data_IF_548932791071
#
_entry.id   IF_548932791071
#
_cell.length_a   1.000
_cell.length_b   1.000
_cell.length_c   1.000
_cell.angle_alpha   90.00
_cell.angle_beta   90.00
_cell.angle_gamma   90.00
#
_symmetry.space_group_name_H-M   'P 1'
#
loop_
_entity.id
_entity.type
_entity.pdbx_description
1 polymer ?
#
# COMPACT_ATOMS: atom_id res chain seq x y z
N UNK A 1 -51.69 30.43 6.01
CA UNK A 1 -52.61 30.73 4.56
C UNK A 1 -53.44 29.85 4.29
N UNK A 2 -54.44 29.59 4.24
CA UNK A 2 -55.47 29.60 2.89
C UNK A 2 -56.87 29.61 3.78
N UNK A 3 -57.45 30.75 3.90
CA UNK A 3 -59.11 30.93 3.53
C UNK A 3 -59.84 30.43 2.78
N UNK A 4 -60.65 29.84 2.97
CA UNK A 4 -62.36 29.84 2.34
C UNK A 4 -63.21 29.50 3.16
N UNK A 5 -64.60 30.61 3.78
CA UNK A 5 -65.57 31.41 2.88
C UNK A 5 -66.41 30.26 3.47
N UNK A 6 -67.52 30.63 4.01
CA UNK A 6 -68.66 30.72 4.05
C UNK A 6 -69.69 30.41 2.78
N UNK A 7 -70.55 29.57 2.53
CA UNK A 7 -71.39 29.75 1.67
C UNK A 7 -72.52 29.61 2.35
N UNK A 8 -73.49 30.52 1.92
CA UNK A 8 -74.98 30.33 1.78
C UNK A 8 -75.74 29.35 1.54
N UNK A 9 -77.17 28.20 2.23
CA UNK A 9 -77.67 28.07 1.72
C UNK A 9 -78.92 27.86 2.39
N UNK A 10 -79.63 28.99 1.31
CA UNK A 10 -81.39 29.66 1.90
C UNK A 10 -82.03 27.91 1.79
N UNK A 11 -83.41 28.35 2.60
CA UNK A 11 -83.57 27.21 3.26
C UNK A 11 -85.14 26.76 2.13
N UNK A 12 -85.78 25.79 1.62
CA UNK A 12 -86.83 25.86 0.93
C UNK A 12 -88.30 25.91 2.00
N UNK A 13 -89.15 26.23 1.72
CA UNK A 13 -90.67 25.99 1.76
C UNK A 13 -91.08 25.44 2.51
N UNK A 14 -92.28 26.20 3.40
CA UNK A 14 -93.68 25.83 3.99
C UNK A 14 -94.37 25.40 3.25
N UNK A 15 -94.59 23.88 3.68
CA UNK A 15 -95.98 23.26 3.76
C UNK A 15 -96.71 23.11 4.56
N UNK A 16 -98.24 23.55 4.46
CA UNK A 16 -98.95 23.67 5.95
C UNK A 16 -99.85 22.24 5.28
N UNK A 17 -99.60 21.48 7.04
CA UNK A 17 -100.44 20.53 6.97
C UNK A 17 -101.24 20.22 8.58
N UNK A 18 -102.19 20.55 8.62
CA UNK A 18 -102.86 20.22 9.98
C UNK A 18 -102.80 18.98 10.50
N UNK A 19 -102.91 18.60 11.83
CA UNK A 19 -103.10 17.33 12.46
C UNK A 19 -102.57 16.96 13.83
N UNK A 20 -104.25 17.86 14.73
CA UNK A 20 -104.42 17.65 16.26
C UNK A 20 -104.28 15.88 16.45
N UNK A 21 -103.18 15.48 17.72
CA UNK A 21 -103.67 14.10 17.64
C UNK A 21 -102.01 13.72 18.27
N UNK A 22 -102.46 13.38 19.63
CA UNK A 22 -101.87 12.05 20.39
C UNK A 22 -100.48 12.92 21.25
N UNK A 23 -100.13 13.42 21.61
CA UNK A 23 -99.81 14.05 23.03
C UNK A 23 -99.13 12.75 24.36
N UNK A 24 -100.18 11.67 24.39
CA UNK A 24 -99.98 10.42 25.16
C UNK A 24 -98.79 9.22 25.12
N UNK A 25 -98.96 8.84 23.95
CA UNK A 25 -98.40 7.80 23.57
C UNK A 25 -96.65 7.70 23.23
N UNK A 26 -96.20 9.30 22.75
CA UNK A 26 -94.76 9.33 22.17
C UNK A 26 -93.75 8.77 23.68
N UNK A 27 -94.20 9.16 24.75
CA UNK A 27 -93.53 9.54 26.02
C UNK A 27 -93.00 8.28 26.23
N UNK A 28 -93.64 7.03 26.37
CA UNK A 28 -93.43 5.52 26.25
C UNK A 28 -92.41 4.94 25.21
N UNK A 29 -92.46 5.31 23.50
CA UNK A 29 -91.96 5.11 22.92
C UNK A 29 -90.12 5.38 23.42
N UNK A 30 -90.37 7.07 23.10
CA UNK A 30 -89.10 7.84 23.68
C UNK A 30 -88.02 7.37 25.03
N UNK A 31 -88.75 6.57 25.79
CA UNK A 31 -88.37 6.17 27.10
C UNK A 31 -87.58 4.83 26.90
N UNK A 32 -87.99 4.12 25.57
CA UNK A 32 -87.03 3.08 25.49
C UNK A 32 -86.28 2.97 24.23
N UNK A 33 -86.47 4.11 23.90
CA UNK A 33 -85.15 4.43 22.36
C UNK A 33 -84.10 5.65 23.06
N UNK A 34 -83.78 6.30 24.15
CA UNK A 34 -83.21 6.92 25.22
C UNK A 34 -82.45 5.96 26.19
N UNK A 35 -82.82 4.69 26.66
CA UNK A 35 -82.43 3.07 27.05
C UNK A 35 -81.69 2.68 26.46
N UNK A 36 -82.00 2.38 24.96
CA UNK A 36 -81.22 1.86 24.30
C UNK A 36 -80.16 2.36 23.51
N UNK A 37 -80.27 3.83 23.55
CA UNK A 37 -78.73 3.97 23.20
C UNK A 37 -78.09 4.84 24.27
N UNK A 38 -78.45 4.66 25.15
CA UNK A 38 -77.13 5.09 26.53
C UNK A 38 -77.10 3.76 26.70
N UNK A 39 -77.10 2.64 26.68
CA UNK A 39 -76.88 1.05 26.85
C UNK A 39 -75.78 0.90 25.46
N UNK A 40 -76.34 1.38 24.18
CA UNK A 40 -75.14 1.35 23.21
C UNK A 40 -73.96 2.29 23.16
N UNK A 41 -74.54 3.55 24.12
CA UNK A 41 -73.28 4.36 24.22
C UNK A 41 -72.43 4.02 25.79
N UNK A 42 -72.76 2.53 26.55
CA UNK A 42 -71.80 2.25 27.28
C UNK A 42 -71.32 1.08 26.56
N UNK A 43 -71.95 0.39 25.86
CA UNK A 43 -71.11 -0.51 25.31
C UNK A 43 -70.12 -0.14 23.99
N UNK A 44 -70.10 0.76 23.71
CA UNK A 44 -69.25 1.40 23.05
C UNK A 44 -67.80 2.03 23.77
N UNK A 45 -68.32 2.82 24.88
CA UNK A 45 -67.41 2.91 26.15
C UNK A 45 -66.24 1.80 26.22
N UNK A 46 -67.26 0.95 27.22
CA UNK A 46 -66.42 -0.35 27.47
C UNK A 46 -65.63 -0.81 26.21
N UNK A 47 -66.28 -1.16 24.88
CA UNK A 47 -65.35 -1.54 23.42
C UNK A 47 -64.33 -0.57 23.76
N UNK A 48 -64.09 0.83 23.63
CA UNK A 48 -63.07 1.72 23.40
C UNK A 48 -62.13 1.28 24.49
N UNK A 49 -62.47 1.38 25.63
CA UNK A 49 -61.58 0.91 26.97
C UNK A 49 -61.16 -0.25 26.64
N UNK A 50 -61.49 -1.83 26.54
CA UNK A 50 -60.70 -2.53 26.30
C UNK A 50 -60.28 -2.26 25.26
N UNK A 51 -60.41 -1.58 23.68
CA UNK A 51 -59.55 -1.81 22.80
C UNK A 51 -58.16 -0.63 23.51
N UNK A 52 -58.14 0.40 24.00
CA UNK A 52 -56.92 0.96 24.57
C UNK A 52 -56.39 0.04 25.96
N UNK A 53 -56.74 -0.65 26.59
CA UNK A 53 -56.67 -1.86 27.80
C UNK A 53 -55.60 -2.86 26.46
N UNK A 54 -55.94 -3.99 25.54
CA UNK A 54 -55.11 -4.27 24.50
C UNK A 54 -53.93 -3.77 23.63
N UNK A 55 -54.28 -2.30 23.37
CA UNK A 55 -53.08 -1.21 22.89
C UNK A 55 -52.05 -0.88 23.61
N UNK A 56 -52.14 -0.71 25.03
CA UNK A 56 -51.26 -0.38 25.87
C UNK A 56 -50.46 -1.56 26.35
N UNK A 57 -51.24 -2.91 26.57
CA UNK A 57 -51.04 -4.70 26.61
C UNK A 57 -49.58 -4.71 25.55
N UNK A 58 -50.10 -4.43 24.38
CA UNK A 58 -49.31 -4.89 23.41
C UNK A 58 -48.13 -3.86 23.13
N UNK A 59 -48.31 -2.56 23.20
CA UNK A 59 -47.10 -1.55 22.97
C UNK A 59 -46.44 -2.07 24.82
N UNK A 60 -46.34 -2.35 25.33
CA UNK A 60 -45.65 -2.93 26.64
C UNK A 60 -44.65 -4.29 26.51
N UNK A 61 -46.06 -4.98 25.71
CA UNK A 61 -45.31 -6.22 25.16
C UNK A 61 -43.76 -6.30 24.51
N UNK A 62 -44.05 -5.18 23.18
CA UNK A 62 -43.12 -4.48 22.35
C UNK A 62 -42.04 -3.72 22.83
N UNK A 63 -42.25 -3.14 23.94
CA UNK A 63 -40.90 -2.86 24.36
C UNK A 63 -40.18 -3.51 25.67
N UNK A 64 -40.72 -4.65 26.12
CA UNK A 64 -40.38 -5.50 26.64
C UNK A 64 -39.34 -6.63 25.72
N UNK A 65 -39.84 -6.96 24.57
CA UNK A 65 -38.96 -7.75 23.34
C UNK A 65 -38.01 -6.77 22.87
N UNK A 66 -38.15 -5.50 22.62
CA UNK A 66 -37.17 -4.54 22.08
C UNK A 66 -35.88 -4.63 23.50
N UNK A 67 -36.23 -4.48 24.44
CA UNK A 67 -35.14 -4.30 25.96
C UNK A 67 -34.67 -6.05 25.74
N UNK A 68 -35.50 -6.79 26.01
CA UNK A 68 -34.66 -8.34 25.67
C UNK A 68 -33.74 -8.47 24.32
N UNK A 69 -33.97 -8.20 23.41
CA UNK A 69 -33.00 -8.02 21.98
C UNK A 69 -31.70 -6.82 22.33
N UNK A 70 -32.19 -6.18 23.27
CA UNK A 70 -30.92 -4.90 23.56
C UNK A 70 -30.02 -5.35 24.57
N UNK A 71 -30.59 -5.92 25.87
CA UNK A 71 -29.52 -6.80 26.14
C UNK A 71 -28.71 -8.27 25.46
N UNK A 72 -29.29 -8.51 24.95
CA UNK A 72 -28.69 -9.80 24.61
C UNK A 72 -27.91 -9.47 23.69
N UNK A 73 -28.30 -8.52 22.76
CA UNK A 73 -27.02 -8.15 22.21
C UNK A 73 -25.77 -6.93 22.69
N UNK A 74 -25.82 -7.06 23.80
CA UNK A 74 -25.24 -6.19 24.76
C UNK A 74 -24.08 -7.49 25.55
N UNK A 75 -24.66 -8.16 26.18
CA UNK A 75 -24.15 -9.76 26.26
C UNK A 75 -23.19 -10.27 25.00
N UNK A 76 -23.79 -10.02 23.78
CA UNK A 76 -22.98 -10.65 22.66
C UNK A 76 -21.44 -9.91 22.22
N UNK A 77 -22.23 -8.28 22.30
CA UNK A 77 -21.02 -7.27 22.37
C UNK A 77 -19.61 -7.67 23.38
N UNK A 78 -20.36 -7.96 24.68
CA UNK A 78 -19.43 -8.19 25.88
C UNK A 78 -18.40 -8.81 25.83
N UNK A 79 -18.94 -10.46 25.14
CA UNK A 79 -18.61 -11.40 25.18
C UNK A 79 -17.04 -11.43 23.65
N UNK A 80 -17.79 -10.52 22.93
CA UNK A 80 -16.60 -10.27 21.86
C UNK A 80 -15.02 -9.45 22.35
N UNK A 81 -15.77 -8.25 23.32
CA UNK A 81 -14.88 -7.46 23.71
C UNK A 81 -13.69 -8.34 24.72
N UNK A 82 -14.29 -9.60 25.50
CA UNK A 82 -13.61 -10.39 26.42
C UNK A 82 -12.52 -11.72 25.47
N UNK A 83 -13.05 -11.63 23.93
CA UNK A 83 -12.68 -12.67 23.18
C UNK A 83 -11.24 -11.79 22.87
N UNK A 84 -11.51 -10.51 22.39
CA UNK A 84 -10.62 -9.63 21.87
C UNK A 84 -9.61 -9.27 22.70
N UNK A 85 -10.25 -8.85 24.42
CA UNK A 85 -8.79 -8.81 25.16
C UNK A 85 -8.13 -9.71 25.12
N UNK A 86 -8.59 -11.17 25.70
CA UNK A 86 -7.43 -12.26 25.71
C UNK A 86 -6.64 -12.38 24.74
N UNK A 87 -7.05 -12.58 23.37
CA UNK A 87 -5.99 -12.51 22.16
C UNK A 87 -5.07 -11.15 22.28
N UNK A 88 -5.40 -9.81 22.62
CA UNK A 88 -4.33 -9.16 22.85
C UNK A 88 -3.38 -9.06 24.05
N UNK A 89 -3.83 -9.60 24.78
CA UNK A 89 -3.10 -10.45 26.06
C UNK A 89 -2.44 -10.84 25.82
N UNK A 90 -3.05 -12.10 25.23
CA UNK A 90 -1.92 -13.55 24.37
C UNK A 90 -0.50 -12.30 23.43
N UNK A 91 -1.12 -11.77 22.44
CA UNK A 91 0.02 -11.34 21.41
C UNK A 91 0.84 -10.08 22.69
N UNK A 92 0.17 -9.73 23.49
CA UNK A 92 1.28 -8.74 24.30
C UNK A 92 2.65 -9.22 24.82
N UNK A 93 2.37 -10.32 25.51
CA UNK A 93 3.06 -11.57 25.85
C UNK A 93 4.23 -11.91 24.82
N UNK A 94 4.09 -12.21 23.89
CA UNK A 94 4.89 -12.46 22.70
C UNK A 94 5.35 -11.30 22.07
N UNK A 95 4.88 -10.51 21.79
CA UNK A 95 5.52 -9.19 21.65
C UNK A 95 6.70 -8.57 22.50
N UNK A 96 6.20 -8.50 24.04
CA UNK A 96 6.90 -8.39 24.70
C UNK A 96 8.29 -9.02 24.78
N UNK A 97 8.48 -10.23 24.19
CA UNK A 97 9.74 -10.80 24.70
C UNK A 97 10.33 -10.86 23.20
N UNK A 98 9.50 -10.86 21.77
CA UNK A 98 9.96 -10.32 20.66
C UNK A 98 10.88 -9.15 20.94
N UNK A 99 10.65 -7.66 21.73
CA UNK A 99 11.11 -7.11 21.33
C UNK A 99 12.42 -6.70 22.31
N UNK A 100 11.92 -7.49 23.75
CA UNK A 100 13.52 -7.51 24.49
C UNK A 100 14.55 -8.30 23.66
N UNK A 101 14.25 -9.40 22.97
CA UNK A 101 15.15 -10.09 22.07
C UNK A 101 15.73 -9.14 21.27
N UNK A 102 14.94 -8.34 20.35
CA UNK A 102 15.40 -7.24 19.55
C UNK A 102 16.27 -6.50 20.19
N UNK A 103 15.82 -5.60 21.65
CA UNK A 103 16.66 -4.56 22.13
C UNK A 103 18.45 -5.50 22.19
N UNK A 104 18.41 -6.54 23.15
CA UNK A 104 19.21 -7.41 23.28
C UNK A 104 20.21 -7.67 22.08
N UNK A 105 19.99 -7.73 21.04
CA UNK A 105 20.80 -8.38 19.55
C UNK A 105 21.01 -6.82 19.37
N UNK A 106 20.13 -5.61 19.23
CA UNK A 106 20.73 -4.36 18.80
C UNK A 106 22.38 -3.77 19.91
N UNK A 107 21.80 -3.88 21.49
CA UNK A 107 22.95 -4.24 21.96
C UNK A 107 23.97 -4.57 21.75
N UNK A 108 24.01 -5.90 21.33
CA UNK A 108 25.16 -6.90 21.45
C UNK A 108 25.81 -6.35 20.09
N UNK A 109 24.90 -5.77 18.82
CA UNK A 109 25.74 -5.54 18.21
C UNK A 109 26.44 -4.12 17.91
N UNK A 110 26.06 -2.96 19.09
CA UNK A 110 26.44 -1.76 19.27
C UNK A 110 28.11 -2.41 19.74
N UNK A 111 27.68 -2.93 20.51
CA UNK A 111 29.68 -3.81 21.51
C UNK A 111 29.76 -3.54 20.99
N UNK A 112 29.93 -5.42 19.81
CA UNK A 112 30.70 -5.54 19.06
C UNK A 112 31.21 -4.27 18.10
N UNK A 113 30.50 -3.61 17.46
CA UNK A 113 31.13 -2.03 16.83
C UNK A 113 32.14 -0.97 17.63
N UNK A 114 31.59 -1.32 19.16
CA UNK A 114 32.73 -0.21 19.80
C UNK A 114 33.92 -0.89 20.14
N UNK A 115 33.68 -2.03 19.94
CA UNK A 115 35.54 -3.13 20.31
C UNK A 115 36.12 -3.27 19.57
N UNK A 116 35.30 -3.63 17.86
CA UNK A 116 36.20 -2.94 16.88
C UNK A 116 36.86 -1.70 16.66
N UNK A 117 35.85 -0.66 16.73
CA UNK A 117 36.62 0.73 16.67
C UNK A 117 37.36 0.92 18.24
N UNK A 118 37.64 0.09 18.36
CA UNK A 118 38.55 0.52 19.85
C UNK A 118 39.75 -0.12 19.57
N UNK A 119 39.61 -1.15 19.10
CA UNK A 119 41.24 -2.10 18.48
C UNK A 119 41.24 -1.34 17.24
N UNK A 120 40.64 -1.04 16.14
CA UNK A 120 41.17 0.22 14.72
C UNK A 120 42.09 1.36 15.13
N UNK A 121 41.12 1.69 16.17
CA UNK A 121 42.09 2.74 17.01
C UNK A 121 43.30 3.01 17.37
N UNK A 122 43.22 1.64 18.18
CA UNK A 122 44.71 1.27 18.90
C UNK A 122 45.36 1.10 17.88
N UNK A 123 45.27 0.62 16.97
CA UNK A 123 46.18 -0.23 15.79
C UNK A 123 46.52 1.07 15.10
N UNK A 124 45.71 1.94 14.74
CA UNK A 124 46.06 3.39 14.18
C UNK A 124 46.81 4.58 14.87
N UNK A 125 46.48 4.23 16.09
CA UNK A 125 47.96 5.04 16.85
C UNK A 125 48.78 4.54 17.13
N UNK A 126 49.10 3.15 16.77
CA UNK A 126 50.59 2.50 16.87
C UNK A 126 51.11 2.24 15.25
N UNK A 127 50.55 2.21 14.47
CA UNK A 127 50.64 2.92 12.87
C UNK A 127 51.34 4.17 13.02
N UNK A 128 50.83 5.40 12.99
CA UNK A 128 50.70 6.54 13.72
C UNK A 128 52.54 6.54 14.08
N UNK A 129 52.53 6.24 15.39
CA UNK A 129 53.83 6.38 16.13
C UNK A 129 54.93 5.53 15.71
N UNK A 130 54.75 4.46 14.81
CA UNK A 130 55.76 4.12 14.00
C UNK A 130 56.26 4.47 12.75
N UNK A 131 55.13 5.54 11.92
CA UNK A 131 55.40 6.05 10.90
C UNK A 131 56.12 7.60 11.47
N UNK A 132 55.57 8.05 12.68
CA UNK A 132 56.42 9.04 13.24
C UNK A 132 57.99 8.68 13.43
N UNK A 133 58.20 7.66 13.59
CA UNK A 133 59.66 7.29 13.88
C UNK A 133 60.62 7.34 12.93
N UNK A 134 59.71 6.70 11.42
CA UNK A 134 60.42 6.94 10.56
C UNK A 134 60.09 8.00 9.87
N UNK A 135 59.57 9.05 9.95
CA UNK A 135 59.45 10.57 9.79
C UNK A 135 60.57 11.16 10.20
N UNK A 136 61.07 10.93 11.58
CA UNK A 136 62.40 11.47 12.52
C UNK A 136 63.81 10.96 11.75
N UNK A 137 63.43 9.24 11.38
CA UNK A 137 64.77 9.29 10.89
C UNK A 137 65.02 9.19 10.08
N UNK A 138 64.31 9.37 8.79
CA UNK A 138 64.68 9.71 6.95
C UNK A 138 64.02 11.38 6.90
N UNK A 139 63.77 12.10 7.85
CA UNK A 139 64.13 13.61 7.73
C UNK A 139 64.88 14.18 7.41
N UNK A 140 65.26 14.59 5.93
CA UNK A 140 66.70 15.21 5.97
C UNK A 140 66.79 16.26 6.33
N UNK A 141 67.39 17.25 7.16
CA UNK A 141 68.32 17.95 7.54
C UNK A 141 68.51 18.73 6.28
N UNK A 142 68.35 18.93 5.55
CA UNK A 142 68.86 19.48 4.18
C UNK A 142 69.17 21.58 4.19
N UNK A 143 69.85 21.60 4.10
CA UNK A 143 69.84 23.56 3.99
C UNK A 143 69.05 23.59 3.02
N UNK A 144 68.41 24.74 2.89
CA UNK A 144 67.68 25.32 1.84
C UNK A 144 68.62 26.02 0.57
N UNK A 145 68.85 25.14 -0.42
CA UNK A 145 69.56 25.61 -1.63
C UNK A 145 68.48 26.14 -2.87
N UNK A 146 68.56 27.08 -3.45
CA UNK A 146 67.99 27.43 -3.99
C UNK A 146 68.50 27.12 -5.59
N UNK A 147 69.51 26.94 -5.96
CA UNK A 147 69.96 26.60 -7.08
C UNK A 147 69.50 25.16 -7.46
N UNK A 148 69.66 23.95 -7.04
CA UNK A 148 68.52 23.14 -7.11
C UNK A 148 67.76 23.02 -6.98
N UNK A 149 66.59 24.11 -6.60
CA UNK A 149 65.63 24.01 -5.92
C UNK A 149 65.07 25.05 -7.71
N UNK A 150 65.72 25.69 -8.33
CA UNK A 150 65.58 26.27 -9.90
C UNK A 150 66.03 25.16 -10.71
N UNK A 151 66.94 24.43 -10.68
CA UNK A 151 67.76 23.23 -11.85
C UNK A 151 66.18 22.61 -11.92
N UNK A 152 66.60 21.78 -13.46
CA UNK A 152 65.78 20.97 -14.17
C UNK A 152 65.92 19.22 -13.03
N UNK A 153 64.92 19.01 -12.78
CA UNK A 153 64.83 17.34 -12.08
C UNK A 153 65.08 16.54 -13.79
N UNK A 154 65.74 15.29 -13.18
CA UNK A 154 66.22 14.39 -13.95
C UNK A 154 65.08 13.85 -14.99
N UNK A 155 63.90 13.72 -14.01
CA UNK A 155 62.50 13.60 -14.99
C UNK A 155 61.86 14.24 -15.91
N UNK A 156 62.07 16.15 -15.83
CA UNK A 156 62.51 16.99 -16.47
C UNK A 156 62.85 16.83 -18.16
N UNK A 157 64.11 16.50 -17.64
CA UNK A 157 65.41 16.58 -18.31
C UNK A 157 64.65 15.54 -19.57
N UNK A 158 64.49 14.05 -19.26
CA UNK A 158 64.02 13.27 -19.47
C UNK A 158 62.43 13.55 -20.43
N UNK A 159 61.65 13.92 -19.98
CA UNK A 159 60.50 14.18 -20.85
C UNK A 159 60.59 15.19 -21.82
N UNK A 160 61.96 15.87 -21.83
CA UNK A 160 61.81 16.71 -23.22
C UNK A 160 63.04 16.09 -23.94
N UNK A 161 63.10 14.57 -23.98
CA UNK A 161 64.36 13.94 -24.57
C UNK A 161 65.77 14.17 -24.46
N UNK A 162 66.33 15.27 -23.27
CA UNK A 162 67.40 15.95 -23.85
C UNK A 162 68.33 14.22 -23.30
N UNK A 163 69.00 14.17 -24.09
CA UNK A 163 69.84 12.80 -23.76
C UNK A 163 69.55 11.32 -24.03
N UNK A 164 68.37 11.12 -24.62
CA UNK A 164 67.98 9.81 -25.25
C UNK A 164 68.41 9.77 -26.81
N UNK A 165 69.43 9.40 -27.10
CA UNK A 165 69.67 9.39 -28.81
C UNK A 165 68.62 8.11 -29.73
N UNK A 166 67.22 7.47 -29.11
CA UNK A 166 65.81 7.03 -29.79
C UNK A 166 65.15 7.81 -30.07
N UNK A 167 65.59 8.23 -31.58
CA UNK A 167 64.58 9.14 -32.10
C UNK A 167 62.88 8.79 -32.32
N UNK A 168 62.53 7.73 -32.38
CA UNK A 168 61.02 6.87 -32.23
C UNK A 168 60.64 5.97 -31.18
N UNK A 169 59.56 7.03 -30.12
CA UNK A 169 59.04 6.40 -29.21
C UNK A 169 57.68 6.53 -30.28
N UNK A 170 57.11 5.12 -31.16
CA UNK A 170 56.07 4.93 -31.54
C UNK A 170 55.00 5.19 -30.29
N UNK A 171 54.23 6.34 -30.91
CA UNK A 171 52.69 6.39 -30.10
C UNK A 171 52.06 5.71 -29.74
N UNK A 172 51.88 5.28 -28.57
CA UNK A 172 51.04 4.03 -28.00
C UNK A 172 50.33 5.25 -27.65
N UNK A 173 48.71 4.46 -28.60
CA UNK A 173 47.27 5.40 -28.16
C UNK A 173 47.31 5.16 -26.10
N UNK A 174 46.38 6.32 -26.23
CA UNK A 174 46.23 7.10 -24.55
C UNK A 174 45.29 6.03 -24.40
N UNK A 175 44.52 5.31 -24.88
CA UNK A 175 43.22 4.31 -24.53
C UNK A 175 43.76 3.10 -24.74
N UNK A 176 43.64 1.97 -24.25
CA UNK A 176 43.17 0.47 -25.30
C UNK A 176 41.98 0.52 -25.71
N UNK A 177 41.77 0.48 -27.51
CA UNK A 177 40.80 0.13 -27.62
C UNK A 177 40.05 -0.96 -27.72
N UNK A 178 38.82 -1.32 -26.87
CA UNK A 178 38.49 -3.04 -26.37
C UNK A 178 37.23 -3.06 -27.85
N UNK A 179 37.96 -3.32 -28.59
CA UNK A 179 36.98 -3.61 -29.85
C UNK A 179 37.00 -5.04 -30.14
N UNK A 180 36.33 -5.46 -30.80
CA UNK A 180 36.41 -7.23 -31.00
C UNK A 180 37.08 -7.57 -32.00
N UNK A 181 38.32 -8.50 -31.72
CA UNK A 181 39.04 -9.36 -32.60
C UNK A 181 38.39 -10.18 -33.83
N UNK A 182 38.68 -10.18 -35.15
CA UNK A 182 38.51 -11.13 -36.13
C UNK A 182 37.85 -12.50 -35.49
N UNK A 183 38.69 -12.96 -34.83
CA UNK A 183 38.81 -14.39 -34.30
C UNK A 183 37.47 -14.48 -33.50
N UNK A 184 36.99 -13.48 -32.56
CA UNK A 184 35.73 -12.85 -31.77
C UNK A 184 34.42 -12.99 -32.48
N UNK A 185 34.82 -12.11 -33.76
CA UNK A 185 33.40 -12.03 -34.78
C UNK A 185 33.07 -13.58 -35.55
N UNK A 186 34.06 -14.26 -35.96
CA UNK A 186 34.16 -15.36 -36.65
C UNK A 186 33.77 -16.57 -36.06
N UNK A 187 33.68 -16.30 -34.24
CA UNK A 187 33.02 -17.21 -33.42
C UNK A 187 31.49 -17.25 -33.48
N UNK A 188 30.74 -16.29 -34.17
CA UNK A 188 29.59 -16.73 -34.14
C UNK A 188 28.84 -17.68 -35.10
N UNK A 189 28.20 -18.93 -35.25
CA UNK A 189 27.59 -19.84 -35.75
C UNK A 189 26.83 -18.98 -37.07
N UNK A 190 26.26 -18.05 -36.98
CA UNK A 190 25.15 -17.32 -37.87
C UNK A 190 26.22 -16.66 -38.83
N UNK A 191 26.99 -16.18 -38.31
CA UNK A 191 28.21 -14.95 -39.26
C UNK A 191 29.20 -16.46 -39.98
N UNK A 192 29.37 -17.07 -39.31
CA UNK A 192 30.47 -18.42 -40.10
C UNK A 192 29.46 -18.77 -41.36
N UNK A 193 28.52 -18.93 -41.18
CA UNK A 193 27.04 -19.90 -42.43
C UNK A 193 26.94 -18.89 -43.46
N UNK A 194 26.67 -17.50 -43.03
CA UNK A 194 26.64 -16.62 -43.85
C UNK A 194 27.75 -16.24 -45.12
N UNK A 195 28.72 -16.36 -44.04
CA UNK A 195 29.91 -15.94 -44.97
C UNK A 195 30.07 -17.33 -46.06
N UNK A 196 29.94 -18.38 -45.69
CA UNK A 196 30.13 -19.39 -46.16
C UNK A 196 28.84 -19.60 -47.80
N UNK A 197 27.70 -18.71 -47.60
CA UNK A 197 26.75 -18.57 -48.21
C UNK A 197 27.43 -17.47 -49.66
N UNK A 198 28.09 -16.45 -48.88
CA UNK A 198 28.17 -15.13 -49.52
C UNK A 198 29.29 -16.12 -50.81
N UNK A 199 30.34 -16.95 -49.95
CA UNK A 199 31.39 -17.55 -50.92
C UNK A 199 30.79 -18.19 -52.23
N UNK A 200 29.64 -19.02 -51.69
CA UNK A 200 28.98 -19.83 -52.89
C UNK A 200 28.03 -18.81 -53.61
N UNK A 201 27.82 -17.91 -52.81
CA UNK A 201 26.75 -16.55 -53.80
C UNK A 201 25.38 -17.13 -53.62
N UNK A 202 24.68 -17.78 -52.96
CA UNK A 202 23.35 -18.38 -51.87
C UNK A 202 22.44 -17.64 -50.99
N UNK A 203 23.61 -16.32 -50.50
CA UNK A 203 22.73 -15.42 -49.64
C UNK A 203 21.68 -14.60 -49.86
N UNK A 204 21.21 -14.49 -51.07
CA UNK A 204 20.07 -13.56 -51.50
C UNK A 204 18.78 -14.78 -51.05
N UNK A 205 18.97 -16.32 -51.52
CA UNK A 205 18.00 -17.00 -51.83
C UNK A 205 17.33 -17.26 -50.12
N UNK A 206 15.75 -17.18 -50.77
CA UNK A 206 14.40 -17.51 -49.62
C UNK A 206 15.12 -18.60 -48.40
N UNK A 207 15.36 -19.36 -49.38
CA UNK A 207 15.90 -20.81 -48.06
C UNK A 207 16.99 -20.72 -47.20
N UNK A 208 18.23 -19.91 -47.88
CA UNK A 208 19.32 -18.83 -46.94
C UNK A 208 18.99 -17.88 -45.86
N UNK A 209 17.60 -17.39 -46.29
CA UNK A 209 17.09 -16.39 -45.12
C UNK A 209 16.48 -16.72 -44.17
N UNK A 210 15.64 -18.42 -44.26
CA UNK A 210 14.80 -19.21 -43.35
C UNK A 210 16.02 -20.31 -42.49
N UNK A 211 17.24 -20.31 -42.89
CA UNK A 211 18.03 -20.87 -42.39
C UNK A 211 18.90 -19.92 -41.39
N UNK A 212 19.29 -19.17 -42.00
CA UNK A 212 19.73 -17.55 -41.02
C UNK A 212 18.79 -17.57 -39.79
N UNK A 213 17.56 -17.75 -40.03
CA UNK A 213 16.58 -16.89 -38.41
C UNK A 213 16.73 -18.55 -37.96
N UNK A 214 16.86 -19.75 -38.55
CA UNK A 214 16.67 -20.52 -37.24
C UNK A 214 18.21 -21.08 -36.56
N UNK A 215 19.16 -20.51 -37.16
CA UNK A 215 20.28 -20.34 -35.72
C UNK A 215 20.31 -19.60 -35.27
N UNK A 216 20.46 -20.57 -34.17
CA UNK A 216 20.51 -19.88 -32.56
C UNK A 216 21.82 -18.87 -32.56
N UNK A 217 21.90 -18.10 -31.57
CA UNK A 217 22.97 -17.28 -31.14
C UNK A 217 24.10 -17.78 -30.16
N UNK A 218 25.25 -17.70 -30.12
CA UNK A 218 26.32 -18.94 -29.22
C UNK A 218 25.99 -18.33 -28.28
N UNK A 219 25.57 -17.59 -27.56
CA UNK A 219 25.19 -17.07 -26.06
C UNK A 219 23.72 -16.79 -26.35
N UNK A 220 22.86 -18.08 -25.07
CA UNK A 220 21.68 -17.41 -25.24
C UNK A 220 21.08 -15.85 -24.83
N UNK A 221 19.74 -15.58 -24.96
CA UNK A 221 19.68 -14.08 -24.43
C UNK A 221 19.13 -14.52 -22.98
N UNK A 222 19.15 -13.36 -21.85
CA UNK A 222 19.16 -13.44 -20.14
C UNK A 222 17.68 -13.86 -20.39
N UNK A 223 17.04 -14.02 -19.32
CA UNK A 223 16.20 -15.09 -18.62
C UNK A 223 14.97 -14.00 -18.70
N UNK A 224 15.38 -12.93 -18.57
CA UNK A 224 13.97 -11.81 -18.31
C UNK A 224 13.99 -10.90 -20.01
N UNK A 225 15.50 -11.61 -20.98
CA UNK A 225 15.08 -11.12 -22.18
C UNK A 225 14.70 -11.99 -23.21
N UNK A 226 13.86 -13.12 -22.78
CA UNK A 226 13.35 -14.37 -23.60
C UNK A 226 12.02 -14.02 -24.03
N UNK A 227 11.82 -13.79 -25.30
CA UNK A 227 10.56 -13.33 -26.38
C UNK A 227 9.79 -14.88 -26.09
N UNK A 228 8.89 -14.52 -25.79
CA UNK A 228 7.50 -15.54 -26.02
C UNK A 228 7.10 -15.76 -27.75
N UNK A 229 7.57 -14.72 -28.33
CA UNK A 229 6.66 -14.37 -29.86
C UNK A 229 7.11 -15.45 -31.07
N UNK A 230 8.26 -16.26 -30.36
CA UNK A 230 8.67 -17.25 -31.66
C UNK A 230 8.86 -18.72 -30.92
N UNK A 231 8.16 -18.64 -29.72
CA UNK A 231 8.04 -20.17 -28.70
C UNK A 231 6.58 -20.46 -29.84
N UNK A 232 6.76 -21.73 -30.96
CA UNK A 232 5.47 -22.34 -31.02
C UNK A 232 5.79 -23.95 -30.14
#
# INVERSE_FOLDING_TARGET
MFSFSSSMASPPGRGSETGNGNFCQKKKKGRGERKTVEEEGIATKRRKERKSIKSSVAIRKYWAKKEEMWQEMEMRDLQRLEELKKLMAEQSVKDRERVKYRQELLEKRLMEKNEVALQEAHEEAERERRLEALRKQVAIVAQFDPVRMMSDTVASKAKMGIGIEEEFILQKPLFTLNTYNEQQIISDPRLRFELALREAGLHETFYAKEMLSKISPQKPPRKDMESTVFKI
#
